data_IF_851770284390
#
_entry.id   IF_851770284390
#
_cell.length_a   1.000
_cell.length_b   1.000
_cell.length_c   1.000
_cell.angle_alpha   90.00
_cell.angle_beta   90.00
_cell.angle_gamma   90.00
#
_symmetry.space_group_name_H-M   'P 1'
#
loop_
_entity.id
_entity.type
_entity.pdbx_description
1 polymer ?
#
# COMPACT_ATOMS: atom_id res chain seq x y z
N UNK A 1 3.79 -44.25 19.61
CA UNK A 1 4.29 -43.94 18.43
C UNK A 1 3.42 -43.30 17.80
N UNK A 2 2.61 -43.41 17.85
CA UNK A 2 1.26 -42.88 16.44
C UNK A 2 0.22 -41.70 16.76
N UNK A 3 0.61 -40.56 17.20
CA UNK A 3 0.15 -39.83 17.42
C UNK A 3 0.67 -38.35 16.55
N UNK A 4 2.25 -38.56 16.52
CA UNK A 4 3.38 -37.94 15.48
C UNK A 4 2.88 -38.20 13.81
N UNK A 5 2.57 -38.77 13.27
CA UNK A 5 1.94 -39.21 11.75
C UNK A 5 0.46 -37.99 11.81
N UNK A 6 -0.35 -38.00 12.29
CA UNK A 6 -1.39 -37.26 12.21
C UNK A 6 -1.13 -35.58 12.18
N UNK A 7 -0.63 -35.07 13.22
CA UNK A 7 0.39 -34.21 13.23
C UNK A 7 1.09 -34.03 12.32
N UNK A 8 2.11 -34.46 11.48
CA UNK A 8 2.66 -33.80 10.53
C UNK A 8 1.95 -33.54 9.71
N UNK A 9 1.04 -34.57 9.10
CA UNK A 9 -0.31 -34.31 7.95
C UNK A 9 -0.80 -32.69 7.78
N UNK A 10 -1.13 -32.78 8.88
CA UNK A 10 -2.50 -31.94 9.33
C UNK A 10 -1.37 -30.34 8.68
N UNK A 11 -0.19 -29.99 9.70
CA UNK A 11 0.39 -29.27 9.15
C UNK A 11 0.90 -28.94 8.31
N UNK A 12 1.46 -30.01 7.07
CA UNK A 12 1.96 -30.26 5.96
C UNK A 12 0.65 -29.83 5.58
N UNK A 13 -0.89 -29.84 5.10
CA UNK A 13 -1.93 -29.74 4.60
C UNK A 13 -2.10 -27.97 4.88
N UNK A 14 -2.18 -27.79 6.33
CA UNK A 14 -2.01 -26.24 6.48
C UNK A 14 -1.02 -25.22 6.05
N UNK A 15 0.36 -26.00 5.80
CA UNK A 15 1.28 -24.70 4.93
C UNK A 15 1.07 -24.57 3.72
N UNK A 16 0.55 -26.31 2.81
CA UNK A 16 0.31 -25.77 1.54
C UNK A 16 -1.10 -25.21 1.12
N UNK A 17 -1.95 -25.31 1.92
CA UNK A 17 -3.24 -24.32 2.08
C UNK A 17 -3.17 -22.88 1.78
N UNK A 18 -2.01 -22.50 3.27
CA UNK A 18 -1.67 -21.40 2.75
C UNK A 18 -0.59 -21.19 2.36
N UNK A 19 -0.28 -21.47 1.61
CA UNK A 19 0.92 -21.41 0.31
C UNK A 19 0.19 -21.24 -0.85
N UNK A 20 -0.94 -21.73 -1.26
CA UNK A 20 -2.27 -21.80 -2.27
C UNK A 20 -3.06 -20.53 -1.85
N UNK A 21 -3.50 -20.05 -1.19
CA UNK A 21 -4.19 -19.03 -0.71
C UNK A 21 -3.66 -17.70 -0.92
N UNK A 22 -2.01 -17.78 -0.31
CA UNK A 22 -1.38 -16.83 -0.71
C UNK A 22 -1.03 -16.75 -2.39
N UNK A 23 -0.71 -17.30 -3.14
CA UNK A 23 -0.43 -18.04 -4.56
C UNK A 23 -2.05 -16.62 -5.20
N UNK A 24 -3.03 -17.60 -4.61
CA UNK A 24 -4.43 -17.33 -4.96
C UNK A 24 -4.44 -16.07 -5.15
N UNK A 25 -4.36 -15.15 -3.94
CA UNK A 25 -4.59 -13.76 -3.73
C UNK A 25 -3.18 -12.42 -4.54
N UNK A 26 -2.47 -13.31 -4.15
CA UNK A 26 -1.07 -12.70 -5.36
C UNK A 26 -2.25 -12.46 -6.85
N UNK A 27 -2.11 -13.38 -7.12
CA UNK A 27 -2.95 -13.55 -9.16
C UNK A 27 -4.05 -12.82 -9.06
N UNK A 28 -5.01 -12.68 -8.15
CA UNK A 28 -6.32 -11.96 -7.99
C UNK A 28 -5.84 -10.46 -8.23
N UNK A 29 -4.74 -9.97 -7.23
CA UNK A 29 -4.22 -8.93 -7.04
C UNK A 29 -3.59 -8.72 -8.59
N UNK A 30 -3.00 -9.16 -9.59
CA UNK A 30 -1.80 -8.75 -10.05
C UNK A 30 -3.53 -8.85 -11.48
N UNK A 31 -4.41 -9.66 -11.45
CA UNK A 31 -5.23 -9.43 -12.46
C UNK A 31 -6.24 -8.42 -12.51
N UNK A 32 -6.24 -7.91 -11.51
CA UNK A 32 -7.50 -6.77 -11.21
C UNK A 32 -6.88 -5.78 -11.94
N UNK A 33 -8.00 -5.24 -13.21
CA UNK A 33 -8.26 -4.40 -13.95
C UNK A 33 -8.59 -3.23 -13.43
N UNK A 34 -7.58 -2.04 -12.43
CA UNK A 34 -8.16 -1.22 -12.01
C UNK A 34 -8.13 -0.43 -13.12
N UNK A 35 -7.82 -0.11 -14.39
CA UNK A 35 -7.80 1.10 -15.56
C UNK A 35 -8.98 1.10 -15.97
N UNK A 36 -9.76 -0.06 -16.08
CA UNK A 36 -11.07 -0.24 -16.73
C UNK A 36 -12.23 0.33 -15.46
N UNK A 37 -11.89 0.04 -14.48
CA UNK A 37 -12.72 0.78 -13.47
C UNK A 37 -12.61 1.98 -13.55
N UNK A 38 -11.47 2.52 -12.91
CA UNK A 38 -10.86 3.67 -11.92
C UNK A 38 -10.74 4.51 -13.08
N UNK A 39 -10.48 4.55 -14.22
CA UNK A 39 -9.57 5.83 -15.19
C UNK A 39 -10.16 6.54 -15.74
N UNK A 40 -11.62 6.82 -16.28
CA UNK A 40 -12.40 8.22 -16.32
C UNK A 40 -12.79 8.93 -14.73
N UNK A 41 -12.67 8.02 -13.67
CA UNK A 41 -13.04 9.10 -12.25
C UNK A 41 -11.75 9.28 -11.83
N UNK A 42 -10.64 8.99 -12.33
CA UNK A 42 -9.16 9.57 -12.18
C UNK A 42 -9.33 10.60 -12.62
N UNK A 43 -9.33 10.87 -13.89
CA UNK A 43 -8.97 11.54 -14.64
C UNK A 43 -10.15 12.91 -14.44
N UNK A 44 -10.99 12.63 -13.88
CA UNK A 44 -12.38 13.41 -13.43
C UNK A 44 -11.63 14.18 -12.16
N UNK A 45 -10.80 13.49 -11.36
CA UNK A 45 -11.05 13.70 -9.64
C UNK A 45 -9.48 14.55 -10.25
N UNK A 46 -8.43 14.04 -10.84
CA UNK A 46 -7.02 14.73 -11.00
C UNK A 46 -6.53 14.56 -12.41
N UNK A 47 -7.15 16.10 -12.83
CA UNK A 47 -7.29 16.23 -13.80
C UNK A 47 -6.00 16.95 -14.82
N UNK A 48 -5.05 17.47 -13.50
CA UNK A 48 -3.62 17.19 -13.33
C UNK A 48 -2.79 16.15 -13.45
N UNK A 49 -3.25 14.78 -13.42
CA UNK A 49 -2.85 13.38 -14.47
C UNK A 49 -3.26 13.28 -16.02
N UNK A 50 -2.17 13.15 -16.15
CA UNK A 50 -2.15 12.51 -18.00
C UNK A 50 -2.32 11.39 -17.85
N UNK A 51 -2.51 10.55 -18.99
CA UNK A 51 -2.80 8.93 -19.00
C UNK A 51 -1.82 8.13 -18.70
N UNK A 52 -0.41 8.69 -18.68
CA UNK A 52 1.07 7.67 -18.09
C UNK A 52 0.84 8.19 -16.71
N UNK A 53 0.31 9.29 -16.23
CA UNK A 53 0.37 8.83 -14.87
C UNK A 53 -0.60 8.50 -14.17
N UNK A 54 -1.59 8.34 -14.78
CA UNK A 54 -2.78 8.08 -13.94
C UNK A 54 -2.44 6.04 -14.46
N UNK A 55 -1.75 5.88 -15.20
CA UNK A 55 -1.10 4.44 -15.21
C UNK A 55 -0.38 3.71 -14.85
N UNK A 56 0.62 4.64 -14.25
CA UNK A 56 1.12 4.41 -13.17
C UNK A 56 0.83 4.15 -11.43
N UNK A 57 -0.03 5.49 -11.63
CA UNK A 57 -0.75 5.03 -10.81
C UNK A 57 -1.63 4.15 -10.03
N UNK A 58 -2.19 3.49 -10.87
CA UNK A 58 -2.58 2.44 -11.06
C UNK A 58 -1.44 0.89 -10.91
N UNK A 59 -0.62 1.22 -11.22
CA UNK A 59 0.43 0.20 -10.81
C UNK A 59 0.77 0.36 -9.57
N UNK A 60 1.33 1.43 -9.21
CA UNK A 60 1.33 1.71 -7.67
C UNK A 60 0.24 1.44 -6.44
N UNK A 61 -1.05 1.62 -6.72
CA UNK A 61 -2.19 1.14 -6.25
C UNK A 61 -2.41 -0.43 -6.12
N UNK A 62 -2.00 -1.29 -7.19
CA UNK A 62 -1.87 -2.44 -6.86
C UNK A 62 -0.29 -3.01 -6.27
N UNK A 63 0.33 -2.26 -6.29
CA UNK A 63 1.74 -2.05 -5.58
C UNK A 63 1.35 -2.14 -4.23
N UNK A 64 0.42 -1.05 -3.72
CA UNK A 64 0.05 -1.27 -2.31
C UNK A 64 -0.95 -1.92 -1.60
N UNK A 65 -1.52 -2.65 -2.71
CA UNK A 65 -2.52 -3.98 -2.08
C UNK A 65 -1.66 -5.16 -2.01
N UNK A 66 -0.61 -5.31 -3.17
CA UNK A 66 0.41 -6.56 -2.54
C UNK A 66 1.05 -5.91 -0.70
N UNK A 67 1.66 -4.58 -0.46
CA UNK A 67 1.87 -4.72 0.54
C UNK A 67 1.25 -4.84 1.53
N UNK A 68 -0.07 -4.32 1.20
CA UNK A 68 -1.18 -4.75 2.35
C UNK A 68 -1.78 -6.00 2.98
N UNK A 69 -1.60 -7.21 1.58
CA UNK A 69 -1.38 -8.42 1.59
C UNK A 69 -0.48 -9.29 2.73
N UNK A 70 0.76 -8.97 2.23
CA UNK A 70 1.95 -8.99 2.79
C UNK A 70 2.03 -9.02 4.18
N UNK A 71 1.04 -7.76 4.57
CA UNK A 71 1.26 -6.82 6.25
C UNK A 71 0.57 -7.73 6.73
N UNK A 72 0.13 -9.03 6.55
CA UNK A 72 -0.98 -9.99 7.38
C UNK A 72 -2.06 -9.27 8.34
N UNK A 73 -2.95 -8.25 7.54
CA UNK A 73 -3.93 -7.55 8.72
C UNK A 73 -3.34 -6.35 9.17
N UNK A 74 -2.06 -5.97 9.63
CA UNK A 74 -1.21 -4.78 10.13
C UNK A 74 -1.55 -3.61 9.19
N UNK A 75 -2.12 -2.64 10.03
CA UNK A 75 -1.85 -1.73 9.25
C UNK A 75 -0.70 -0.65 8.45
N UNK A 76 -1.39 -0.63 7.22
CA UNK A 76 -0.60 0.01 6.26
C UNK A 76 -0.76 1.71 5.62
N UNK A 77 0.39 2.87 5.73
CA UNK A 77 0.04 3.79 5.73
C UNK A 77 -0.32 3.78 4.08
N UNK A 78 -0.97 4.57 3.07
CA UNK A 78 -0.61 4.94 1.32
C UNK A 78 0.35 6.22 1.74
N UNK A 79 1.66 6.24 1.32
CA UNK A 79 2.33 7.68 1.28
C UNK A 79 2.38 8.02 0.03
N UNK A 80 1.12 7.78 -0.70
CA UNK A 80 1.09 8.84 -2.36
C UNK A 80 -0.12 9.39 -2.70
N UNK A 81 -0.17 10.57 -3.02
CA UNK A 81 -1.13 11.70 -3.12
C UNK A 81 -2.13 10.76 -4.59
N UNK A 82 -1.40 10.79 -5.11
CA UNK A 82 -1.73 10.52 -6.68
C UNK A 82 -2.31 8.71 -6.93
N UNK A 83 -2.26 8.17 -5.65
CA UNK A 83 -2.24 6.47 -5.73
C UNK A 83 -3.58 6.37 -4.68
N UNK A 84 -3.55 7.78 -3.53
CA UNK A 84 -4.49 8.18 -2.67
C UNK A 84 -5.94 8.30 -3.19
N UNK A 85 -5.82 9.23 -4.68
CA UNK A 85 -7.06 9.81 -5.30
C UNK A 85 -8.02 8.30 -6.11
N UNK A 86 -6.60 7.27 -6.43
CA UNK A 86 -6.78 6.00 -7.20
C UNK A 86 -7.69 5.44 -6.19
N UNK A 87 -7.23 5.05 -4.97
CA UNK A 87 -8.11 4.39 -3.36
C UNK A 87 -9.67 4.76 -3.24
N UNK A 88 -9.36 6.28 -3.02
CA UNK A 88 -10.61 6.68 -3.27
C UNK A 88 -12.10 7.00 -3.99
N UNK A 89 -11.48 6.62 -4.97
CA UNK A 89 -12.33 6.24 -6.39
C UNK A 89 -12.70 5.12 -6.40
N UNK A 90 -11.79 4.12 -5.92
CA UNK A 90 -12.02 2.22 -5.67
C UNK A 90 -12.65 2.14 -4.86
N UNK A 91 -12.99 3.24 -3.31
CA UNK A 91 -13.92 2.58 -2.24
C UNK A 91 -15.33 3.04 -2.88
N UNK A 92 -15.46 4.13 -3.71
CA UNK A 92 -16.87 4.27 -3.87
C UNK A 92 -17.18 3.36 -4.72
N UNK A 93 -16.40 2.42 -5.69
CA UNK A 93 -16.96 1.19 -6.21
C UNK A 93 -17.31 0.08 -5.21
N UNK A 94 -18.19 0.63 -4.49
CA UNK A 94 -18.34 -0.54 -3.02
C UNK A 94 -18.89 -1.95 -3.32
N UNK A 95 -19.37 -2.16 -4.53
CA UNK A 95 -19.40 -3.54 -4.81
C UNK A 95 -17.99 -4.36 -5.51
N UNK A 96 -17.27 -3.83 -6.14
CA UNK A 96 -16.27 -3.73 -6.81
C UNK A 96 -14.87 -3.91 -5.41
N UNK A 97 -15.07 -3.01 -4.43
CA UNK A 97 -14.25 -2.63 -2.90
C UNK A 97 -13.77 -4.05 -2.63
N UNK A 98 -15.57 -4.23 -1.91
CA UNK A 98 -15.99 -5.55 -0.85
C UNK A 98 -15.38 -6.81 -2.01
N UNK A 99 -15.66 -6.89 -3.01
CA UNK A 99 -15.30 -8.55 -3.69
C UNK A 99 -14.70 -8.38 -4.00
N UNK A 100 -12.83 -7.42 -4.33
CA UNK A 100 -11.83 -7.43 -4.49
C UNK A 100 -11.10 -7.51 -2.87
N UNK A 101 -11.59 -6.79 -2.14
CA UNK A 101 -10.97 -6.77 -0.31
C UNK A 101 -11.16 -8.65 -0.33
N UNK A 102 -12.16 -9.41 -0.39
CA UNK A 102 -12.32 -10.89 0.16
C UNK A 102 -11.34 -11.34 -0.86
N UNK A 103 -11.54 -11.54 -1.86
CA UNK A 103 -10.54 -12.20 -2.87
C UNK A 103 -9.32 -12.04 -3.05
N UNK A 104 -8.48 -10.53 -2.85
CA UNK A 104 -7.23 -10.50 -2.87
C UNK A 104 -6.64 -10.06 -1.24
N UNK A 105 -7.41 -10.03 -0.40
CA UNK A 105 -6.98 -9.64 1.22
C UNK A 105 -7.70 -10.71 2.17
N UNK A 106 -8.69 -11.42 1.68
CA UNK A 106 -9.34 -11.99 2.29
C UNK A 106 -10.53 -11.34 3.60
N UNK A 107 -10.53 -10.02 3.44
CA UNK A 107 -11.38 -9.14 4.37
C UNK A 107 -11.36 -7.87 3.83
N UNK A 108 -12.43 -6.83 4.19
CA UNK A 108 -12.59 -5.82 3.36
C UNK A 108 -10.95 -4.60 3.73
N UNK A 109 -10.76 -4.25 3.07
CA UNK A 109 -9.42 -3.26 2.88
C UNK A 109 -10.05 -1.79 3.42
N UNK A 110 -9.85 -1.40 4.41
CA UNK A 110 -9.52 -0.23 5.02
C UNK A 110 -8.45 0.77 5.26
N UNK A 111 -8.40 2.18 4.43
CA UNK A 111 -7.30 2.74 4.70
C UNK A 111 -7.35 3.73 5.64
N UNK A 112 -6.68 4.09 6.64
CA UNK A 112 -6.98 5.34 7.66
C UNK A 112 -5.56 6.24 7.28
N UNK A 113 -6.54 7.71 6.54
CA UNK A 113 -5.13 8.38 6.59
C UNK A 113 -4.72 8.31 7.77
N UNK A 114 -3.11 9.27 8.08
CA UNK A 114 -2.48 9.69 9.09
C UNK A 114 -2.55 10.12 10.13
N UNK A 115 -3.47 11.23 9.44
CA UNK A 115 -3.86 12.62 10.37
C UNK A 115 -5.39 12.21 10.85
N UNK A 116 -5.78 11.00 10.40
CA UNK A 116 -7.43 10.45 11.22
C UNK A 116 -6.88 9.48 12.36
N UNK A 117 -5.68 8.81 12.16
CA UNK A 117 -5.22 7.72 13.77
C UNK A 117 -4.87 8.04 14.47
N UNK A 118 -5.47 7.23 15.58
CA UNK A 118 -5.31 7.73 16.81
C UNK A 118 -4.02 8.09 17.69
N UNK A 119 -3.16 7.89 17.07
CA UNK A 119 -1.87 8.57 18.07
C UNK A 119 -0.52 8.88 16.65
N UNK A 120 0.25 10.08 16.60
CA UNK A 120 1.56 9.93 16.07
C UNK A 120 2.59 8.85 15.84
N UNK A 121 2.28 7.85 16.64
CA UNK A 121 3.42 6.67 16.93
C UNK A 121 2.97 5.28 16.14
N UNK A 122 1.35 5.46 16.09
CA UNK A 122 0.53 4.79 15.32
C UNK A 122 0.64 4.92 13.85
N UNK A 123 0.73 6.14 13.53
CA UNK A 123 1.11 6.49 12.20
C UNK A 123 2.16 6.19 12.03
N UNK A 124 2.96 6.62 12.25
CA UNK A 124 4.97 6.45 12.07
C UNK A 124 4.97 4.95 11.81
N UNK A 125 4.55 4.34 12.85
CA UNK A 125 4.52 2.22 12.44
C UNK A 125 3.74 1.90 11.03
N UNK A 126 2.73 2.73 10.86
CA UNK A 126 2.07 2.11 9.57
C UNK A 126 2.67 2.70 8.58
N UNK A 127 3.34 3.90 8.06
CA UNK A 127 4.39 4.21 7.82
C UNK A 127 5.60 3.61 7.34
N UNK A 128 6.38 3.52 8.61
CA UNK A 128 7.39 2.22 8.47
C UNK A 128 7.67 0.88 8.13
N UNK A 129 5.72 0.66 8.09
CA UNK A 129 5.69 -0.52 7.76
C UNK A 129 5.30 -1.15 7.25
N UNK A 130 4.82 0.02 5.61
CA UNK A 130 3.99 0.58 4.28
C UNK A 130 5.72 0.18 3.78
N UNK A 131 6.56 1.50 4.09
CA UNK A 131 8.20 1.50 3.41
C UNK A 131 8.90 0.46 3.96
N UNK A 132 9.12 -0.77 4.48
CA UNK A 132 9.65 -1.63 4.64
C UNK A 132 9.23 -2.53 3.60
N UNK A 133 8.22 -3.01 3.72
CA UNK A 133 7.24 -3.62 2.45
C UNK A 133 7.42 -3.84 1.11
N UNK A 134 7.18 -1.91 1.04
CA UNK A 134 7.67 -1.39 -0.21
C UNK A 134 8.94 -2.05 -0.91
N UNK A 135 9.99 -1.71 -0.25
CA UNK A 135 11.63 -1.46 -0.79
C UNK A 135 11.77 -3.66 -0.95
N UNK A 136 11.52 -3.64 0.47
CA UNK A 136 12.05 -5.25 -0.18
C UNK A 136 10.50 -5.82 -1.21
N UNK A 137 9.45 -5.24 -1.46
CA UNK A 137 9.04 -5.82 -2.85
C UNK A 137 9.99 -5.47 -4.16
N UNK A 138 10.26 -4.14 -4.42
CA UNK A 138 11.24 -3.11 -4.94
C UNK A 138 12.45 -4.05 -5.30
N UNK A 139 13.22 -4.89 -3.89
CA UNK A 139 13.96 -5.58 -4.22
C UNK A 139 15.35 -4.50 -3.64
N UNK A 140 14.71 -3.68 -2.75
CA UNK A 140 15.58 -2.20 -2.09
C UNK A 140 16.11 -2.90 -0.80
N UNK A 141 16.83 -3.27 -0.26
CA UNK A 141 17.26 -3.20 1.12
C UNK A 141 16.82 -2.05 2.12
N UNK A 142 15.50 -2.09 2.87
CA UNK A 142 14.76 -1.30 3.64
C UNK A 142 15.48 -0.80 4.52
N UNK A 143 16.47 -1.13 4.92
CA UNK A 143 17.83 -0.73 6.29
C UNK A 143 18.38 0.36 5.47
N UNK A 144 19.07 0.33 4.28
CA UNK A 144 20.25 0.99 3.77
C UNK A 144 19.36 1.25 2.43
N UNK A 145 18.25 1.82 1.89
CA UNK A 145 17.67 2.07 0.72
C UNK A 145 18.66 3.04 -0.04
N UNK A 146 19.30 2.57 -1.49
CA UNK A 146 19.92 2.96 -2.29
C UNK A 146 19.13 4.13 -3.30
N UNK A 147 17.50 3.62 -3.26
CA UNK A 147 16.57 4.48 -3.60
C UNK A 147 14.89 4.32 -3.47
N UNK A 148 13.77 5.20 -3.88
CA UNK A 148 12.77 4.74 -3.28
C UNK A 148 11.98 3.95 -3.94
N UNK A 149 11.53 3.04 -3.27
CA UNK A 149 10.51 2.07 -3.86
C UNK A 149 9.41 2.76 -4.91
N UNK A 150 8.69 2.39 -5.82
CA UNK A 150 7.96 3.14 -6.75
C UNK A 150 7.14 3.74 -6.20
N UNK A 151 6.30 2.81 -5.26
CA UNK A 151 4.81 3.46 -4.10
C UNK A 151 5.38 4.58 -3.55
N UNK A 152 6.87 5.15 -3.54
CA UNK A 152 7.19 6.18 -2.52
C UNK A 152 7.65 7.53 -3.40
N UNK A 153 7.93 7.00 -4.90
CA UNK A 153 8.83 7.87 -6.17
C UNK A 153 7.67 8.43 -7.13
N UNK A 154 6.57 7.90 -7.08
CA UNK A 154 5.52 8.70 -8.15
C UNK A 154 4.74 10.05 -7.74
N UNK A 155 4.90 10.70 -6.41
CA UNK A 155 4.36 11.92 -5.81
C UNK A 155 5.46 12.58 -6.75
N UNK A 156 6.65 12.17 -7.16
CA UNK A 156 7.64 13.07 -7.60
C UNK A 156 7.77 13.96 -8.84
N UNK A 157 6.59 12.94 -9.92
CA UNK A 157 6.63 13.38 -11.15
C UNK A 157 6.06 14.92 -11.14
N UNK A 158 6.76 15.57 -12.35
CA UNK A 158 5.93 16.98 -13.11
C UNK A 158 4.93 17.00 -12.53
N UNK A 159 3.65 18.12 -12.40
CA UNK A 159 2.72 18.38 -12.42
C UNK A 159 1.93 18.28 -11.27
N UNK A 160 2.53 17.12 -10.82
CA UNK A 160 1.99 16.47 -9.17
C UNK A 160 2.38 17.43 -7.98
N UNK A 161 1.32 18.71 -8.01
CA UNK A 161 2.12 19.57 -6.88
C UNK A 161 1.85 19.76 -5.19
N UNK A 162 0.47 18.72 -5.49
CA UNK A 162 0.14 18.21 -3.97
C UNK A 162 0.73 16.87 -3.42
N UNK A 163 1.38 16.72 -4.12
CA UNK A 163 2.51 14.88 -3.83
C UNK A 163 3.47 15.09 -2.75
N UNK A 164 3.27 14.25 -2.42
CA UNK A 164 4.29 13.62 -1.15
C UNK A 164 5.96 13.53 -1.88
N UNK A 165 6.51 14.58 -1.10
CA UNK A 165 8.24 14.48 -1.99
C UNK A 165 9.08 13.85 -0.88
N UNK A 166 9.22 12.33 -0.90
CA UNK A 166 9.99 11.45 0.05
C UNK A 166 11.08 11.25 0.19
N UNK A 167 12.00 11.25 1.03
CA UNK A 167 13.12 10.88 0.96
C UNK A 167 13.79 10.07 1.08
N UNK A 168 15.38 9.12 1.10
CA UNK A 168 15.72 8.18 1.23
C UNK A 168 16.11 8.03 3.08
N UNK A 169 16.55 9.40 3.34
CA UNK A 169 16.85 9.16 4.66
C UNK A 169 15.62 9.41 5.64
N UNK A 170 14.78 9.63 5.36
CA UNK A 170 13.39 9.75 5.97
C UNK A 170 12.87 9.03 7.71
N UNK A 171 14.00 8.07 7.11
CA UNK A 171 13.75 6.61 8.51
C UNK A 171 14.76 7.29 9.58
N UNK A 172 15.35 8.18 9.63
CA UNK A 172 16.57 9.16 10.63
C UNK A 172 16.04 10.14 11.37
N UNK A 173 14.72 11.12 10.17
CA UNK A 173 14.32 12.37 10.92
C UNK A 173 13.16 12.12 11.96
N UNK A 174 13.32 11.72 13.06
CA UNK A 174 13.03 11.61 14.41
C UNK A 174 13.59 13.43 14.46
N UNK A 175 12.34 14.32 14.32
CA UNK A 175 11.99 15.30 14.72
C UNK A 175 12.89 16.52 14.21
N UNK A 176 12.72 17.46 13.62
CA UNK A 176 13.25 18.62 13.43
C UNK A 176 13.66 18.82 12.01
N UNK A 177 13.37 20.15 11.26
CA UNK A 177 14.58 20.51 9.93
C UNK A 177 13.74 20.46 8.82
N UNK A 178 12.55 21.53 8.28
CA UNK A 178 12.47 22.12 6.89
C UNK A 178 12.43 21.41 5.58
N UNK A 179 11.15 20.83 5.13
CA UNK A 179 11.15 20.68 3.64
C UNK A 179 10.79 19.61 3.36
N UNK A 180 10.62 18.15 3.65
CA UNK A 180 10.16 16.81 3.58
C UNK A 180 9.52 16.44 4.66
N UNK A 181 8.18 16.59 4.02
CA UNK A 181 7.33 15.39 4.53
C UNK A 181 6.74 15.64 6.16
N UNK A 182 5.69 16.97 6.12
CA UNK A 182 4.73 17.04 7.44
C UNK A 182 3.57 15.92 7.33
N UNK A 183 3.18 14.61 7.37
CA UNK A 183 2.19 14.23 7.53
C UNK A 183 1.31 14.82 8.83
N UNK A 184 0.64 15.87 8.82
CA UNK A 184 -0.58 16.48 9.55
C UNK A 184 -0.78 17.99 9.90
N UNK A 185 -1.64 18.39 8.45
CA UNK A 185 -2.65 19.71 8.92
C UNK A 185 -3.14 19.05 10.09
N UNK A 186 -2.63 19.04 11.31
CA UNK A 186 -3.30 18.94 12.89
C UNK A 186 -2.17 18.67 13.84
N UNK A 187 -1.33 19.38 15.11
CA UNK A 187 -0.54 18.96 16.25
C UNK A 187 0.34 18.83 15.90
N UNK A 188 1.64 20.11 16.14
CA UNK A 188 2.53 19.90 16.68
C UNK A 188 2.30 20.05 18.25
N UNK A 189 2.71 19.77 19.00
CA UNK A 189 2.51 19.92 20.89
C UNK A 189 3.24 18.91 21.12
#
# INVERSE_FOLDING_TARGET
MSLLLPTFTVIAAWLVWRSRQARRRAAHIDAFDLARLLDARLAKRRSELDATQRSQAFEALRDWFRVCDRAARKRVALPTQAVDGGWHEFILQTRSHRRFGRQALGRLLHHVPAAAMASPTRANEALRRSRRLACRRAGIDPRAPAALPPLYAIDAEPGIDDGFRCRLDCATAGSAGAGGYRAARTGCS
#
